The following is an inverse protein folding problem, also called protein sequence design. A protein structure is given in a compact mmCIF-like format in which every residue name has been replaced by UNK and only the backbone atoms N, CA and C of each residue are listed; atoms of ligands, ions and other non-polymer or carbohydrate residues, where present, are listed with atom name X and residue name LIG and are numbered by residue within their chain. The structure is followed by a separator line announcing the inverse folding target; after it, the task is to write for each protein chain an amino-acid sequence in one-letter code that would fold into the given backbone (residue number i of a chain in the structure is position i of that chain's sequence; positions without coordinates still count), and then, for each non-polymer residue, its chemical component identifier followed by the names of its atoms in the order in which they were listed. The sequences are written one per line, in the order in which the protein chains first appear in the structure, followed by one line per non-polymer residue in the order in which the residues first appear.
data_IF_941261805823
#
_entry.id   IF_941261805823
#
_cell.length_a   1.000
_cell.length_b   1.000
_cell.length_c   1.000
_cell.angle_alpha   90.00
_cell.angle_beta   90.00
_cell.angle_gamma   90.00
#
_symmetry.space_group_name_H-M   'P 1'
#
loop_
_entity.id
_entity.type
_entity.pdbx_description
1 polymer ?
#
# COMPACT_ATOMS: atom_id res chain seq x y z
N UNK A 1 -16.15 10.03 0.29
CA UNK A 1 -14.97 10.49 -0.31
C UNK A 1 -14.06 9.28 -0.38
N UNK A 2 -13.57 9.08 -1.67
CA UNK A 2 -12.36 8.40 -2.54
C UNK A 2 -11.20 8.35 -2.04
N UNK A 3 -10.41 7.71 -1.77
CA UNK A 3 -8.55 7.88 -1.38
C UNK A 3 -8.18 7.97 -2.39
N UNK A 4 -7.52 8.99 -2.98
CA UNK A 4 -6.75 8.37 -4.21
C UNK A 4 -5.53 7.86 -4.19
N UNK A 5 -4.88 7.51 -2.98
CA UNK A 5 -4.00 6.40 -2.88
C UNK A 5 -4.80 5.14 -2.75
N UNK A 6 -5.71 4.87 -3.06
CA UNK A 6 -6.43 3.23 -3.08
C UNK A 6 -6.96 3.41 -4.71
N UNK A 7 -6.56 4.07 -5.96
CA UNK A 7 -7.35 4.28 -6.93
C UNK A 7 -6.35 3.60 -7.86
N UNK A 8 -6.24 2.19 -7.88
CA UNK A 8 -5.21 1.86 -9.29
C UNK A 8 -5.03 2.10 -10.78
N UNK A 9 -6.26 3.15 -10.89
CA UNK A 9 -6.07 3.21 -12.83
C UNK A 9 -5.41 4.25 -12.77
N UNK A 10 -4.16 3.71 -13.72
CA UNK A 10 -3.22 5.17 -14.69
C UNK A 10 -2.41 5.42 -13.74
N UNK A 11 -2.34 6.75 -14.03
CA UNK A 11 -0.99 7.29 -12.92
C UNK A 11 -1.16 7.71 -11.51
N UNK A 12 -0.48 8.21 -11.13
CA UNK A 12 -0.73 8.47 -9.12
C UNK A 12 -1.30 9.84 -9.93
N UNK A 13 -2.57 10.21 -9.03
CA UNK A 13 -3.33 10.96 -9.05
C UNK A 13 -2.37 12.32 -8.20
N UNK A 14 -1.35 12.67 -8.16
CA UNK A 14 -0.51 13.40 -7.24
C UNK A 14 -1.27 14.84 -6.83
N UNK A 15 -1.65 15.74 -7.57
CA UNK A 15 -2.46 16.59 -7.27
C UNK A 15 -3.43 16.34 -5.86
N UNK A 16 -4.47 15.22 -5.82
CA UNK A 16 -5.63 14.94 -5.36
C UNK A 16 -4.73 14.47 -3.73
N UNK A 17 -3.35 13.81 -3.97
CA UNK A 17 -2.71 13.22 -2.68
C UNK A 17 -2.75 14.34 -1.16
N UNK A 18 -3.30 13.91 -0.25
CA UNK A 18 -2.88 15.09 1.11
C UNK A 18 -2.47 14.14 2.36
N UNK A 19 -1.44 14.64 2.84
CA UNK A 19 -0.88 13.67 4.19
C UNK A 19 -2.25 13.04 5.26
N UNK A 20 -3.40 13.52 5.40
CA UNK A 20 -4.42 13.11 5.92
C UNK A 20 -5.16 11.30 4.76
N UNK A 21 -4.50 11.43 3.65
CA UNK A 21 -5.11 10.17 3.14
C UNK A 21 -3.84 9.20 3.04
N UNK A 22 -2.90 9.30 3.60
CA UNK A 22 -1.66 8.54 3.94
C UNK A 22 -1.82 7.31 4.43
N UNK A 23 -1.88 7.34 6.15
CA UNK A 23 -1.72 6.52 6.84
C UNK A 23 -3.27 5.69 6.76
N UNK A 24 -4.26 6.38 6.44
CA UNK A 24 -5.49 5.16 6.43
C UNK A 24 -5.02 4.23 5.09
N UNK A 25 -4.89 4.92 3.97
CA UNK A 25 -4.19 4.04 2.67
C UNK A 25 -3.53 3.01 3.14
N UNK A 26 -2.55 2.98 3.67
CA UNK A 26 -1.27 2.30 4.01
C UNK A 26 -2.36 0.83 5.03
N UNK A 27 -2.90 1.49 6.38
CA UNK A 27 -3.78 0.75 7.57
C UNK A 27 -4.72 -0.58 6.72
N UNK A 28 -5.42 -0.14 5.69
CA UNK A 28 -5.88 -0.47 4.76
C UNK A 28 -5.65 -1.52 3.64
N UNK A 29 -4.37 -1.17 3.41
CA UNK A 29 -3.62 -1.99 2.43
C UNK A 29 -3.13 -2.88 3.04
N UNK A 30 -2.47 -2.90 4.36
CA UNK A 30 -1.77 -3.77 5.19
C UNK A 30 -2.63 -4.72 5.78
N UNK A 31 -4.08 -4.17 5.94
CA UNK A 31 -4.67 -5.17 6.79
C UNK A 31 -5.34 -6.27 5.60
N UNK A 32 -5.79 -5.86 4.54
CA UNK A 32 -6.26 -6.51 3.52
C UNK A 32 -5.10 -7.80 3.06
N UNK A 33 -3.86 -6.81 2.70
CA UNK A 33 -3.23 -7.89 2.16
C UNK A 33 -2.73 -8.85 3.60
N UNK A 34 -2.84 -8.98 4.50
CA UNK A 34 -2.32 -9.91 5.27
C UNK A 34 -3.90 -10.59 5.07
N UNK A 35 -4.91 -10.22 5.35
CA UNK A 35 -6.12 -11.20 5.16
C UNK A 35 -5.88 -11.90 3.86
N UNK A 36 -5.45 -11.64 2.78
CA UNK A 36 -5.54 -12.36 1.15
C UNK A 36 -4.02 -13.22 1.79
N UNK A 37 -2.95 -12.57 2.02
CA UNK A 37 -1.75 -13.65 2.27
C UNK A 37 -2.44 -15.16 3.12
N UNK A 38 -2.97 -14.69 4.35
CA UNK A 38 -3.18 -15.55 5.21
C UNK A 38 -4.17 -16.88 4.61
N UNK A 39 -5.52 -16.22 3.51
CA UNK A 39 -6.49 -17.10 2.90
C UNK A 39 -5.24 -18.15 1.92
N UNK A 40 -4.29 -17.13 1.23
CA UNK A 40 -3.53 -18.14 0.34
C UNK A 40 -3.11 -19.57 0.68
N UNK A 41 -2.25 -18.96 2.10
CA UNK A 41 -1.45 -19.89 2.63
C UNK A 41 -2.81 -21.28 3.33
N UNK A 42 -3.58 -20.36 4.06
CA UNK A 42 -4.68 -21.65 4.44
C UNK A 42 -5.45 -22.74 3.63
N UNK A 43 -5.88 -22.24 2.64
CA UNK A 43 -6.61 -22.48 1.46
C UNK A 43 -6.02 -23.45 0.13
N UNK A 44 -4.82 -23.59 0.46
CA UNK A 44 -4.22 -24.43 -0.68
C UNK A 44 -3.38 -25.60 -0.28
N UNK A 45 -3.46 -26.72 -0.43
CA UNK A 45 -2.61 -27.94 -0.17
C UNK A 45 -1.54 -28.24 -1.04
N UNK A 46 -1.37 -27.78 -2.11
CA UNK A 46 -0.34 -27.78 -3.25
C UNK A 46 -0.33 -26.36 -3.75
N UNK A 47 1.25 -25.95 -4.21
CA UNK A 47 1.58 -24.60 -4.51
C UNK A 47 2.35 -25.16 -5.93
N UNK A 48 1.72 -23.92 -6.34
CA UNK A 48 2.37 -23.44 -7.78
C UNK A 48 2.49 -21.74 -8.15
N UNK A 49 2.82 -21.71 -9.38
CA UNK A 49 2.70 -20.10 -9.72
C UNK A 49 1.89 -19.30 -9.49
N UNK A 50 0.39 -19.83 -10.22
CA UNK A 50 -0.76 -19.25 -9.96
C UNK A 50 -1.63 -19.14 -9.08
N UNK A 51 -1.57 -19.96 -7.93
CA UNK A 51 -1.78 -20.20 -6.45
C UNK A 51 -1.38 -19.25 -5.43
N UNK A 52 -0.21 -18.85 -5.70
CA UNK A 52 0.76 -18.97 -4.73
C UNK A 52 1.92 -17.39 -5.04
N UNK A 53 2.35 -17.50 -5.69
CA UNK A 53 3.53 -16.67 -6.43
C UNK A 53 2.89 -15.05 -7.02
N UNK A 54 1.89 -15.47 -8.22
CA UNK A 54 1.42 -14.71 -9.06
C UNK A 54 0.46 -13.56 -7.89
N UNK A 55 -0.56 -14.32 -7.24
CA UNK A 55 -1.07 -13.43 -6.13
C UNK A 55 -0.62 -12.62 -4.99
N UNK A 56 0.82 -13.57 -4.33
CA UNK A 56 2.09 -12.40 -3.82
C UNK A 56 2.33 -11.33 -4.75
N UNK A 57 2.67 -11.40 -5.83
CA UNK A 57 3.23 -10.23 -6.33
C UNK A 57 2.26 -8.95 -6.78
N UNK A 58 0.71 -9.28 -6.86
CA UNK A 58 -0.12 -8.55 -6.99
C UNK A 58 -0.62 -7.58 -5.67
N UNK A 59 -1.08 -8.89 -4.98
CA UNK A 59 -1.00 -7.73 -3.19
C UNK A 59 0.53 -7.08 -2.94
N UNK A 60 1.41 -7.09 -3.00
CA UNK A 60 2.69 -6.42 -3.00
C UNK A 60 2.71 -5.16 -4.20
N UNK A 61 2.42 -5.44 -5.42
CA UNK A 61 2.21 -4.87 -6.29
C UNK A 61 1.53 -3.27 -5.88
N UNK A 62 -0.04 -4.01 -5.08
CA UNK A 62 -0.90 -3.12 -4.70
C UNK A 62 -0.10 -1.88 -3.47
N UNK A 63 0.62 -2.48 -2.68
CA UNK A 63 1.01 -1.59 -1.97
C UNK A 63 1.77 -0.66 -2.13
N UNK A 64 2.82 -0.97 -3.39
CA UNK A 64 3.95 -0.19 -3.71
C UNK A 64 3.50 0.82 -4.73
N UNK A 65 2.27 0.50 -5.55
CA UNK A 65 1.11 1.69 -6.18
C UNK A 65 1.17 2.58 -5.38
N UNK A 66 0.60 2.38 -4.08
CA UNK A 66 0.20 3.53 -3.18
C UNK A 66 1.30 3.93 -2.21
N UNK A 67 2.50 3.25 -2.09
CA UNK A 67 3.37 4.21 -0.94
C UNK A 67 4.24 4.55 -1.93
N UNK A 68 4.26 4.35 -3.10
CA UNK A 68 5.38 4.48 -4.12
C UNK A 68 5.38 6.23 -4.23
N UNK A 69 3.97 6.82 -4.51
CA UNK A 69 3.99 8.03 -4.34
C UNK A 69 4.35 9.12 -3.19
N UNK A 70 3.87 8.50 -2.27
CA UNK A 70 3.98 9.37 -1.01
C UNK A 70 5.25 9.42 -0.50
N UNK A 71 6.23 8.22 -0.83
CA UNK A 71 7.43 8.55 -0.74
C UNK A 71 8.16 9.44 -1.69
N UNK A 72 8.03 9.48 -2.77
CA UNK A 72 8.27 10.81 -3.75
C UNK A 72 7.69 11.75 -3.36
N UNK A 73 7.04 12.16 -3.09
CA UNK A 73 6.31 13.34 -2.56
C UNK A 73 6.74 14.00 -1.07
N UNK A 74 7.46 12.83 -0.36
CA UNK A 74 8.45 13.30 1.03
C UNK A 74 10.03 12.94 0.28
N UNK A 75 10.35 13.51 -0.86
CA UNK A 75 11.27 13.14 -1.02
C UNK A 75 11.79 14.64 -1.80
N UNK A 76 10.44 14.90 -2.81
CA UNK A 76 10.29 16.00 -3.62
C UNK A 76 9.88 17.85 -3.07
N UNK A 77 8.43 16.99 -2.54
CA UNK A 77 7.97 18.41 -2.09
C UNK A 77 7.09 18.20 -0.75
N UNK A 78 8.34 18.21 0.25
CA UNK A 78 7.91 17.54 1.57
C UNK A 78 7.41 18.29 2.05
N UNK A 79 6.52 18.70 3.40
CA UNK A 79 6.20 19.39 4.43
C UNK A 79 6.05 18.69 5.47
N UNK A 80 6.20 19.56 7.28
CA UNK A 80 5.77 19.08 8.40
C UNK A 80 4.23 17.73 8.32
N UNK A 81 3.61 18.39 7.71
CA UNK A 81 2.31 17.34 7.99
C UNK A 81 2.52 16.03 7.02
N UNK A 82 3.21 15.93 5.99
CA UNK A 82 3.41 14.77 5.02
C UNK A 82 4.73 14.13 5.51
N UNK A 83 5.81 15.18 6.45
CA UNK A 83 6.31 14.08 7.03
C UNK A 83 6.16 13.03 8.36
N UNK A 84 5.07 13.54 8.70
CA UNK A 84 4.53 13.28 10.20
C UNK A 84 3.65 11.79 9.42
N UNK A 85 2.75 12.11 8.47
CA UNK A 85 2.07 11.19 8.04
C UNK A 85 3.05 9.97 7.31
N UNK A 86 3.99 10.24 7.07
CA UNK A 86 5.25 9.33 6.26
C UNK A 86 5.62 8.65 7.39
N UNK A 87 5.79 9.33 8.40
CA UNK A 87 7.17 8.61 9.63
C UNK A 87 5.86 7.83 10.71
N UNK A 88 4.60 8.03 10.45
CA UNK A 88 4.05 7.23 11.08
C UNK A 88 3.65 5.73 10.23
N UNK A 89 3.65 5.74 9.32
CA UNK A 89 3.49 4.89 8.36
C UNK A 89 4.64 3.74 8.12
N UNK A 90 6.10 4.21 8.62
CA UNK A 90 7.24 3.58 8.37
C UNK A 90 7.47 2.53 9.10
N UNK A 91 7.09 2.05 10.74
CA UNK A 91 7.15 1.55 11.42
C UNK A 91 5.94 0.38 10.83
N UNK A 92 4.89 0.41 10.63
CA UNK A 92 3.80 -0.65 9.98
C UNK A 92 4.46 -1.23 8.59
N UNK A 93 5.19 -0.22 7.71
CA UNK A 93 5.51 -1.09 6.78
C UNK A 93 6.21 -1.96 7.07
N UNK A 94 7.84 -1.88 8.08
CA UNK A 94 8.25 -2.68 8.25
C UNK A 94 8.10 -4.03 9.21
N UNK A 95 6.53 -3.76 9.75
CA UNK A 95 6.33 -4.92 10.44
C UNK A 95 5.66 -5.55 9.64
N UNK A 96 5.50 -5.62 8.61
CA UNK A 96 4.15 -5.92 7.88
C UNK A 96 5.48 -7.06 6.56
#
# INVERSE_FOLDING_TARGET
MSNPLLDQNGLPAFMRIKPEHVEPAIDHLLADNRAKIKALVEGNSQYNWDNLIYPLEVVDDRLSRAWSPVRHMNSVVNSPALRAAYNACLPKLSQY
#
